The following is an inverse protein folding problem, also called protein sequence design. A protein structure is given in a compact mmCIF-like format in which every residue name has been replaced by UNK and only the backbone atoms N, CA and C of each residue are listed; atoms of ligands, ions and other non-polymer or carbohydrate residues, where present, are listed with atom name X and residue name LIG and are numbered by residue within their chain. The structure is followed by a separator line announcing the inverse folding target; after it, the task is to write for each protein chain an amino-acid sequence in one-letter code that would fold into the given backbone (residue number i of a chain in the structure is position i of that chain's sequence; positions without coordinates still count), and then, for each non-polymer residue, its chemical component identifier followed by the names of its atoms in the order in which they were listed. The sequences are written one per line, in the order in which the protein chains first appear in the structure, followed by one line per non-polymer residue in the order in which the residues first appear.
data_IF_221461637555
#
_entry.id   IF_221461637555
#
_cell.length_a   1.000
_cell.length_b   1.000
_cell.length_c   1.000
_cell.angle_alpha   90.00
_cell.angle_beta   90.00
_cell.angle_gamma   90.00
#
_symmetry.space_group_name_H-M   'P 1'
#
loop_
_entity.id
_entity.type
_entity.pdbx_description
1 polymer ?
#
# COMPACT_ATOMS: atom_id res chain seq x y z
N UNK A 1 -1.88 0.45 -29.48
CA UNK A 1 -1.31 0.62 -28.31
C UNK A 1 -2.09 0.13 -27.17
N UNK A 2 -1.58 -0.47 -26.50
CA UNK A 2 -2.01 -1.52 -25.71
C UNK A 2 -2.18 -0.52 -24.45
N UNK A 3 -3.03 0.08 -24.02
CA UNK A 3 -3.48 0.90 -22.93
C UNK A 3 -2.83 -0.33 -21.50
N UNK A 4 -2.13 -0.08 -21.03
CA UNK A 4 -1.78 -0.81 -20.03
C UNK A 4 -2.31 -0.68 -18.61
N UNK A 5 -3.58 -1.22 -18.71
CA UNK A 5 -4.45 -1.56 -18.12
C UNK A 5 -3.68 -1.56 -16.11
N UNK A 6 -4.01 -0.67 -15.56
CA UNK A 6 -3.63 -1.11 -13.99
C UNK A 6 -3.86 -1.54 -13.51
N UNK A 7 -3.45 -2.83 -13.24
CA UNK A 7 -3.69 -4.37 -12.90
C UNK A 7 -2.77 -4.36 -11.35
N UNK A 8 -3.35 -4.61 -10.10
CA UNK A 8 -2.39 -4.86 -9.11
C UNK A 8 -1.06 -5.83 -9.21
N UNK A 9 -1.41 -6.76 -9.79
CA UNK A 9 -0.47 -7.93 -10.69
C UNK A 9 1.01 -7.26 -10.86
N UNK A 10 0.73 -5.95 -12.02
CA UNK A 10 1.84 -5.29 -12.28
C UNK A 10 2.62 -4.26 -11.13
N UNK A 11 1.72 -4.14 -10.15
CA UNK A 11 2.29 -3.02 -9.04
C UNK A 11 3.21 -3.45 -8.39
N UNK A 12 4.61 -2.61 -8.05
CA UNK A 12 5.95 -2.97 -7.09
C UNK A 12 5.11 -2.75 -5.65
N UNK A 13 5.77 -3.70 -4.70
CA UNK A 13 5.15 -3.29 -3.21
C UNK A 13 5.42 -1.90 -2.66
N UNK A 14 6.79 -1.25 -3.35
CA UNK A 14 6.57 0.23 -3.22
C UNK A 14 5.05 0.75 -3.05
N UNK A 15 4.86 1.30 -5.00
CA UNK A 15 3.14 1.25 -4.91
C UNK A 15 2.22 0.80 -3.95
N UNK A 16 1.79 -0.56 -4.14
CA UNK A 16 1.17 -0.91 -3.28
C UNK A 16 1.39 -0.18 -1.82
N UNK A 17 2.08 0.18 -1.05
CA UNK A 17 2.36 0.49 0.31
C UNK A 17 2.29 1.93 0.13
N UNK A 18 2.45 2.32 -0.78
CA UNK A 18 2.03 4.50 -0.91
C UNK A 18 0.38 4.40 -1.18
N UNK A 19 -0.47 3.18 -1.86
CA UNK A 19 -1.62 3.03 -2.41
C UNK A 19 -2.27 3.15 -0.90
N UNK A 20 -1.70 2.12 0.02
CA UNK A 20 -2.39 1.65 1.28
C UNK A 20 -2.33 2.97 2.38
N UNK A 21 -1.25 3.70 2.12
CA UNK A 21 -0.68 4.90 2.93
C UNK A 21 -1.65 5.87 2.58
N UNK A 22 -1.84 6.25 1.31
CA UNK A 22 -2.87 7.18 1.04
C UNK A 22 -4.26 6.83 1.40
N UNK A 23 -4.85 5.75 1.34
CA UNK A 23 -6.06 5.10 2.24
C UNK A 23 -6.04 5.32 3.19
N UNK A 24 -5.60 4.88 4.08
CA UNK A 24 -5.35 5.29 6.10
C UNK A 24 -5.56 6.34 5.72
N UNK A 25 -4.59 7.69 5.14
CA UNK A 25 -4.22 8.51 5.67
C UNK A 25 -3.63 9.23 6.27
N UNK A 26 -3.37 10.55 6.29
CA UNK A 26 -1.79 11.29 6.96
C UNK A 26 -1.80 10.34 8.51
N UNK A 27 -3.12 11.00 9.46
CA UNK A 27 -2.72 10.57 11.16
C UNK A 27 -2.48 8.88 10.57
N UNK A 28 -2.97 7.65 10.02
CA UNK A 28 -2.44 6.66 10.98
C UNK A 28 -1.23 6.61 10.09
N UNK A 29 -0.55 7.03 8.86
CA UNK A 29 0.19 6.86 7.95
C UNK A 29 1.37 7.57 8.76
N UNK A 30 1.20 8.97 9.94
CA UNK A 30 2.06 9.22 10.47
C UNK A 30 3.33 7.99 11.69
N UNK A 31 2.47 7.47 11.76
CA UNK A 31 2.21 6.29 12.67
C UNK A 31 3.27 5.23 12.24
N UNK A 32 2.57 5.26 11.20
CA UNK A 32 3.70 3.96 10.64
C UNK A 32 5.02 4.75 9.98
N UNK A 33 5.51 5.96 9.34
CA UNK A 33 6.47 6.86 9.11
C UNK A 33 7.53 6.62 10.73
N UNK A 34 7.54 6.97 11.65
CA UNK A 34 7.93 6.88 12.87
C UNK A 34 8.52 5.97 13.51
N UNK A 35 8.32 4.61 12.23
CA UNK A 35 9.10 3.51 12.54
C UNK A 35 10.10 2.80 11.53
N UNK A 36 9.88 4.07 10.42
CA UNK A 36 11.02 3.75 9.02
C UNK A 36 11.96 4.14 9.34
N UNK A 37 12.89 4.70 8.50
CA UNK A 37 14.11 5.05 8.28
C UNK A 37 13.84 6.28 7.16
N UNK A 38 14.14 7.46 7.62
CA UNK A 38 14.38 8.35 7.22
C UNK A 38 14.65 8.39 5.44
N UNK A 39 15.40 7.39 4.58
CA UNK A 39 15.48 6.92 3.49
C UNK A 39 14.51 6.43 3.07
N UNK A 40 13.41 5.48 3.74
CA UNK A 40 12.68 4.84 3.03
C UNK A 40 11.23 5.43 3.37
N UNK A 41 10.96 6.56 4.60
CA UNK A 41 9.96 7.75 4.33
C UNK A 41 9.89 8.21 2.77
N UNK A 42 11.07 8.59 2.50
CA UNK A 42 11.36 9.72 1.31
C UNK A 42 11.18 9.59 0.20
N UNK A 43 11.93 8.10 0.17
CA UNK A 43 11.30 7.28 -1.25
C UNK A 43 9.63 6.95 -0.95
N UNK A 44 8.89 6.74 0.03
CA UNK A 44 7.59 6.79 -0.15
C UNK A 44 7.02 7.98 -0.69
N UNK A 45 7.23 9.22 -0.30
CA UNK A 45 6.96 10.41 -0.50
C UNK A 45 6.44 10.26 -1.24
N UNK A 46 8.01 10.31 -1.94
CA UNK A 46 7.83 10.74 -3.70
C UNK A 46 7.06 10.18 -4.40
N UNK A 47 7.29 8.50 -4.52
CA UNK A 47 6.34 7.88 -4.91
C UNK A 47 4.92 7.88 -4.71
N UNK A 48 4.41 8.21 -3.80
CA UNK A 48 3.11 8.91 -3.49
C UNK A 48 2.58 10.37 -4.04
N UNK A 49 3.90 11.40 -4.36
CA UNK A 49 3.91 12.09 -5.26
C UNK A 49 3.66 12.33 -6.67
N UNK A 50 3.80 10.48 -7.63
CA UNK A 50 3.96 10.46 -8.45
C UNK A 50 2.77 9.78 -8.84
N UNK A 51 2.01 9.28 -7.77
CA UNK A 51 0.59 8.67 -7.77
C UNK A 51 -0.52 9.95 -8.06
N UNK A 52 -1.06 9.86 -9.43
CA UNK A 52 -2.61 10.52 -9.65
C UNK A 52 -3.36 9.46 -10.31
N UNK A 53 -4.43 10.43 -9.99
CA UNK A 53 -5.69 9.15 -10.36
C UNK A 53 -5.70 7.96 -10.48
N UNK A 54 -5.80 7.51 -8.97
CA UNK A 54 -5.41 6.49 -8.75
C UNK A 54 -7.17 5.55 -8.86
N UNK A 55 -7.60 4.91 -9.72
CA UNK A 55 -9.09 3.96 -9.86
C UNK A 55 -9.38 3.51 -8.14
N UNK A 56 -10.48 3.97 -7.33
CA UNK A 56 -11.28 3.59 -6.33
C UNK A 56 -10.95 2.26 -6.50
N UNK A 57 -11.44 1.65 -7.42
CA UNK A 57 -11.21 0.12 -7.74
C UNK A 57 -10.01 -0.78 -7.31
N UNK A 58 -8.70 0.11 -7.34
CA UNK A 58 -7.50 -0.42 -6.85
C UNK A 58 -7.33 -0.09 -5.39
N UNK A 59 -7.83 1.06 -5.17
CA UNK A 59 -7.77 1.37 -3.69
C UNK A 59 -8.25 0.59 -3.03
N UNK A 60 -9.62 -0.29 -3.24
CA UNK A 60 -10.49 -1.01 -2.60
C UNK A 60 -9.46 -2.09 -3.12
N UNK A 61 -8.69 -2.87 -3.56
CA UNK A 61 -8.31 -4.19 -3.71
C UNK A 61 -7.00 -3.97 -3.54
N UNK A 62 -5.96 -3.22 -2.67
CA UNK A 62 -5.00 -2.94 -2.12
C UNK A 62 -5.52 -2.59 -0.68
N UNK A 63 -6.81 -2.80 -0.36
CA UNK A 63 -7.06 -2.61 1.03
C UNK A 63 -7.25 -3.87 1.69
N UNK A 64 -8.11 -4.87 0.72
CA UNK A 64 -8.55 -6.19 0.61
C UNK A 64 -7.33 -7.47 0.65
N UNK A 65 -5.98 -6.61 -0.53
CA UNK A 65 -4.97 -7.90 -0.14
C UNK A 65 -3.86 -7.77 1.05
N UNK A 66 -4.17 -6.43 1.79
CA UNK A 66 -3.70 -6.16 2.81
C UNK A 66 -4.61 -6.94 3.86
N UNK A 67 -5.60 -6.55 4.20
CA UNK A 67 -6.78 -6.98 4.84
C UNK A 67 -6.66 -9.27 4.92
N UNK A 68 -6.72 -9.32 3.99
CA UNK A 68 -6.00 -11.42 3.62
C UNK A 68 -4.46 -10.90 4.36
N UNK A 69 -3.32 -10.77 4.35
CA UNK A 69 -2.11 -10.73 4.48
C UNK A 69 -1.94 -10.74 6.13
N UNK A 70 -2.70 -9.57 6.55
CA UNK A 70 -3.06 -9.46 8.06
C UNK A 70 -3.97 -11.33 8.56
N UNK A 71 -5.33 -11.08 8.08
CA UNK A 71 -5.32 -12.38 8.61
C UNK A 71 -4.74 -13.75 8.45
N UNK A 72 -3.79 -13.81 7.45
CA UNK A 72 -2.86 -14.88 7.20
C UNK A 72 -1.89 -15.32 8.14
N UNK A 73 -1.48 -14.23 8.49
CA UNK A 73 -0.54 -14.26 10.11
C UNK A 73 -1.27 -14.16 11.33
N UNK A 74 -2.63 -14.13 11.62
CA UNK A 74 -3.49 -14.24 12.69
C UNK A 74 -3.48 -15.92 12.67
N UNK A 75 -3.89 -16.61 11.38
CA UNK A 75 -4.01 -17.71 11.72
C UNK A 75 -2.64 -18.37 11.66
N UNK A 76 -1.91 -18.12 11.56
CA UNK A 76 -0.23 -18.81 11.52
C UNK A 76 -0.27 -18.43 13.63
N UNK A 77 -0.08 -17.47 13.46
CA UNK A 77 -0.14 -17.03 15.21
C UNK A 77 -1.01 -17.72 16.06
N UNK A 78 -2.57 -17.70 16.11
CA UNK A 78 -3.47 -19.02 16.81
C UNK A 78 -3.28 -20.01 16.78
N UNK A 79 -3.14 -20.98 14.88
CA UNK A 79 -2.67 -22.08 15.16
C UNK A 79 -1.62 -22.85 15.38
N UNK A 80 -1.06 -22.89 16.64
CA UNK A 80 0.10 -23.65 16.74
C UNK A 80 -0.35 -24.38 17.86
#
# INVERSE_FOLDING_TARGET
MEEKQLTIENMTGRQKASILIIAIGTEAASQIFKHLKDKDVERLAVEIAQMKDIPSTIMEAIIEEFYQMIMAQEYISQGG
#
